data_IF_626133210477
#
_entry.id   IF_626133210477
#
_cell.length_a   1.000
_cell.length_b   1.000
_cell.length_c   1.000
_cell.angle_alpha   90.00
_cell.angle_beta   90.00
_cell.angle_gamma   90.00
#
_symmetry.space_group_name_H-M   'P 1'
#
loop_
_entity.id
_entity.type
_entity.pdbx_description
1 polymer ?
#
# COMPACT_ATOMS: atom_id res chain seq x y z
N UNK A 1 30.46 -23.21 -4.47
CA UNK A 1 30.31 -21.84 -3.78
C UNK A 1 29.18 -21.44 -4.63
N UNK A 2 27.64 -22.05 -3.89
CA UNK A 2 25.99 -21.00 -4.93
C UNK A 2 26.41 -20.32 -3.80
N UNK A 3 26.34 -19.22 -4.48
CA UNK A 3 25.66 -17.92 -3.87
C UNK A 3 24.66 -17.68 -3.15
N UNK A 4 24.01 -17.18 -2.04
CA UNK A 4 23.07 -16.98 -1.13
C UNK A 4 21.57 -17.06 -1.66
N UNK A 5 20.45 -17.82 -2.60
CA UNK A 5 19.82 -17.28 -2.44
C UNK A 5 18.93 -16.04 -2.47
N UNK A 6 19.19 -15.29 -2.63
CA UNK A 6 18.71 -13.34 -2.42
C UNK A 6 17.12 -13.96 -2.47
N UNK A 7 16.44 -14.13 -0.87
CA UNK A 7 14.89 -14.10 -1.32
C UNK A 7 15.09 -12.79 -1.60
N UNK A 8 14.17 -12.67 -3.04
CA UNK A 8 13.61 -11.25 -3.38
C UNK A 8 12.31 -11.37 -2.35
N UNK A 9 12.38 -10.30 -1.26
CA UNK A 9 11.33 -10.05 -0.94
C UNK A 9 10.47 -9.93 -1.09
N UNK A 10 10.26 -8.70 -1.83
CA UNK A 10 8.86 -8.65 -3.02
C UNK A 10 8.42 -10.04 -3.52
N UNK A 11 9.11 -10.67 -4.21
CA UNK A 11 8.47 -11.43 -5.14
C UNK A 11 7.13 -12.65 -4.30
N UNK A 12 8.52 -12.56 -2.96
CA UNK A 12 7.55 -13.57 -1.76
C UNK A 12 5.94 -12.94 -1.66
N UNK A 13 5.96 -11.74 -1.17
CA UNK A 13 5.21 -10.76 -0.93
C UNK A 13 3.99 -10.86 -1.96
N UNK A 14 4.13 -10.79 -3.38
CA UNK A 14 3.52 -10.79 -4.75
C UNK A 14 2.96 -12.49 -4.42
N UNK A 15 3.67 -13.65 -4.21
CA UNK A 15 3.20 -15.01 -3.72
C UNK A 15 2.40 -14.35 -3.23
N UNK A 16 1.92 -14.26 -1.94
CA UNK A 16 0.89 -13.94 -0.82
C UNK A 16 0.45 -13.40 -1.16
N UNK A 17 0.02 -12.22 -2.05
CA UNK A 17 -0.91 -11.45 -2.19
C UNK A 17 -2.05 -11.88 -2.70
N UNK A 18 -1.30 -12.22 -4.15
CA UNK A 18 -1.93 -13.33 -5.60
C UNK A 18 -3.06 -13.95 -5.18
N UNK A 19 -3.09 -14.57 -4.32
CA UNK A 19 -4.28 -15.89 -4.26
C UNK A 19 -5.42 -14.74 -3.65
N UNK A 20 -5.34 -13.87 -2.88
CA UNK A 20 -6.05 -12.81 -2.08
C UNK A 20 -6.52 -11.88 -3.20
N UNK A 21 -6.52 -11.46 -4.13
CA UNK A 21 -6.35 -10.09 -5.06
C UNK A 21 -7.34 -11.01 -6.14
N UNK A 22 -8.32 -11.71 -5.50
CA UNK A 22 -9.26 -12.21 -6.66
C UNK A 22 -10.19 -11.39 -7.70
N UNK A 23 -10.16 -9.91 -7.81
CA UNK A 23 -10.03 -9.27 -9.04
C UNK A 23 -9.50 -7.64 -8.57
N UNK A 24 -9.60 -7.20 -9.59
CA UNK A 24 -9.04 -5.73 -9.79
C UNK A 24 -9.47 -4.70 -8.40
N UNK A 25 -8.39 -3.99 -8.44
CA UNK A 25 -9.13 -3.32 -7.59
C UNK A 25 -8.55 -3.20 -5.82
N UNK A 26 -9.29 -2.85 -4.73
CA UNK A 26 -9.00 -3.27 -3.41
C UNK A 26 -9.92 -4.01 -3.01
N UNK A 27 -9.46 -5.17 -2.45
CA UNK A 27 -10.09 -6.67 -2.02
C UNK A 27 -10.18 -6.67 -0.76
N UNK A 28 -11.24 -7.16 0.20
CA UNK A 28 -11.08 -6.77 1.31
C UNK A 28 -10.21 -8.74 1.93
N UNK A 29 -9.87 -8.53 3.30
CA UNK A 29 -9.55 -10.12 3.56
C UNK A 29 -9.82 -10.57 4.66
N UNK A 30 -9.44 -11.51 5.41
CA UNK A 30 -10.20 -12.22 6.38
C UNK A 30 -9.54 -11.19 7.76
N UNK A 31 -9.18 -10.48 7.79
CA UNK A 31 -8.22 -9.57 8.47
C UNK A 31 -9.25 -8.07 8.29
N UNK A 32 -10.07 -7.38 9.04
CA UNK A 32 -11.34 -6.39 8.90
C UNK A 32 -10.76 -5.24 7.96
N UNK A 33 -9.16 -4.67 9.10
CA UNK A 33 -8.89 -3.76 8.66
C UNK A 33 -7.19 -4.13 7.36
N UNK A 34 -7.44 -5.28 6.74
CA UNK A 34 -6.15 -5.55 5.77
C UNK A 34 -7.09 -5.37 4.42
N UNK A 35 -6.81 -4.76 3.47
CA UNK A 35 -7.34 -4.71 1.69
C UNK A 35 -5.76 -4.94 1.21
N UNK A 36 -5.93 -6.13 -0.01
CA UNK A 36 -5.09 -6.48 -1.11
C UNK A 36 -5.96 -5.45 -2.19
N UNK A 37 -4.80 -4.93 -3.13
CA UNK A 37 -4.58 -4.18 -4.00
C UNK A 37 -4.00 -4.65 -5.23
N UNK A 38 -4.94 -5.31 -5.95
CA UNK A 38 -4.27 -5.58 -7.78
C UNK A 38 -4.39 -4.74 -8.72
N UNK A 39 -3.98 -3.93 -10.19
CA UNK A 39 -4.11 -3.69 -11.08
C UNK A 39 -3.26 -4.09 -12.25
N UNK A 40 -3.52 -4.96 -13.54
CA UNK A 40 -2.98 -5.20 -14.02
C UNK A 40 -2.85 -4.80 -15.34
N UNK A 41 -2.55 -3.54 -15.62
CA UNK A 41 -2.87 -2.34 -16.74
C UNK A 41 -2.16 -1.27 -15.63
N UNK A 42 -2.03 0.06 -17.20
CA UNK A 42 -2.28 1.58 -16.35
C UNK A 42 -3.73 1.64 -16.04
N UNK A 43 -3.71 2.63 -14.79
CA UNK A 43 -5.02 3.26 -13.94
C UNK A 43 -4.60 4.89 -14.25
N UNK A 44 -5.58 5.34 -15.42
CA UNK A 44 -4.94 6.93 -15.34
C UNK A 44 -5.66 7.48 -13.77
N UNK A 45 -4.91 8.47 -13.67
CA UNK A 45 -5.66 9.65 -12.95
C UNK A 45 -7.00 10.02 -12.43
N UNK A 46 -7.30 9.70 -11.26
CA UNK A 46 -8.91 9.82 -10.94
C UNK A 46 -8.62 10.28 -9.43
N UNK A 47 -9.34 11.13 -8.90
CA UNK A 47 -10.05 11.37 -7.53
C UNK A 47 -9.97 9.81 -6.85
N UNK A 48 -9.66 10.20 -5.17
CA UNK A 48 -10.05 9.11 -4.85
C UNK A 48 -9.90 9.42 -3.30
N UNK A 49 -11.02 9.21 -2.15
CA UNK A 49 -11.07 9.20 -0.83
C UNK A 49 -10.30 8.37 -0.33
N UNK A 50 -9.20 8.75 0.53
CA UNK A 50 -8.43 7.07 1.57
C UNK A 50 -8.75 7.60 2.67
N UNK A 51 -9.30 6.62 3.51
CA UNK A 51 -9.34 6.70 4.92
C UNK A 51 -7.85 6.64 5.55
N UNK A 52 -7.95 7.07 6.63
CA UNK A 52 -6.15 7.00 7.43
C UNK A 52 -5.88 5.26 7.30
N UNK A 53 -4.77 4.90 6.77
CA UNK A 53 -4.04 3.80 6.33
C UNK A 53 -2.31 4.07 5.77
N UNK A 54 -2.22 2.89 6.12
CA UNK A 54 -0.53 2.56 5.26
C UNK A 54 -0.73 1.99 4.36
N UNK A 55 -0.34 2.35 3.16
CA UNK A 55 -0.32 1.56 1.91
C UNK A 55 1.05 1.40 1.20
N UNK A 56 1.14 -0.03 1.38
CA UNK A 56 2.52 -0.84 0.91
C UNK A 56 2.14 -1.53 -0.85
N UNK A 57 3.29 -0.57 -1.44
CA UNK A 57 3.47 -1.37 -3.45
C UNK A 57 4.15 -2.23 -3.13
N UNK A 58 4.32 -3.17 -3.67
CA UNK A 58 5.16 -4.57 -3.38
C UNK A 58 5.18 -4.69 -4.93
N UNK A 59 4.57 -4.49 -5.72
CA UNK A 59 5.28 -4.21 -7.18
C UNK A 59 4.42 -3.64 -7.80
N UNK A 60 5.04 -3.04 -8.91
CA UNK A 60 4.29 -1.92 -9.91
C UNK A 60 4.52 -0.38 -8.85
N UNK A 61 3.93 0.84 -9.54
CA UNK A 61 4.27 1.86 -8.40
C UNK A 61 2.69 2.52 -9.08
N UNK A 62 2.74 4.04 -8.30
CA UNK A 62 1.40 5.01 -7.76
C UNK A 62 2.38 6.34 -7.73
N UNK A 63 1.83 6.57 -8.46
CA UNK A 63 1.77 8.62 -7.90
C UNK A 63 -0.16 9.12 -7.52
N UNK A 64 0.75 9.48 -6.17
CA UNK A 64 -0.30 10.45 -5.75
C UNK A 64 -0.31 11.64 -5.53
N UNK A 65 -1.52 12.43 -6.03
CA UNK A 65 -1.09 13.97 -5.79
C UNK A 65 -1.64 14.62 -4.74
N UNK A 66 -1.83 15.54 -3.53
CA UNK A 66 -2.43 16.23 -2.70
C UNK A 66 -2.19 17.71 -2.56
N UNK A 67 -2.97 18.59 -3.93
CA UNK A 67 -2.89 20.01 -3.96
C UNK A 67 -1.94 19.68 -4.62
N UNK A 68 -1.13 20.45 -4.63
CA UNK A 68 0.63 21.04 -4.66
C UNK A 68 1.81 19.31 -4.88
N UNK A 69 1.34 18.47 -3.90
CA UNK A 69 2.35 17.79 -2.94
C UNK A 69 2.11 16.51 -4.00
N UNK A 70 3.17 15.70 -4.80
CA UNK A 70 3.02 14.49 -5.58
C UNK A 70 3.68 13.66 -4.94
N UNK A 71 3.57 12.35 -4.32
CA UNK A 71 3.84 11.39 -4.05
C UNK A 71 4.12 10.38 -4.56
N UNK A 72 5.78 10.00 -5.50
CA UNK A 72 5.32 8.88 -6.09
C UNK A 72 6.33 7.35 -5.14
N UNK A 73 5.43 6.50 -5.42
CA UNK A 73 6.05 5.11 -4.33
C UNK A 73 5.25 3.65 -5.41
N UNK A 74 6.34 3.00 -4.62
CA UNK A 74 6.20 1.53 -5.44
C UNK A 74 7.29 0.71 -4.68
N UNK A 75 7.67 -0.63 -5.12
CA UNK A 75 8.31 -1.38 -4.03
C UNK A 75 9.63 -0.94 -3.75
N UNK A 76 9.34 -1.02 -2.46
CA UNK A 76 10.40 -0.68 -1.55
C UNK A 76 9.94 0.88 -0.50
N UNK A 77 8.58 1.45 -0.56
CA UNK A 77 8.51 2.40 -0.26
C UNK A 77 7.01 1.94 0.08
N UNK A 78 6.25 2.84 1.23
CA UNK A 78 5.37 3.05 1.53
C UNK A 78 4.58 4.44 1.68
N UNK A 79 2.70 4.55 1.62
CA UNK A 79 2.46 5.55 1.62
C UNK A 79 1.39 5.61 3.26
N UNK A 80 1.96 6.69 4.08
CA UNK A 80 0.79 7.01 5.22
C UNK A 80 0.09 8.00 5.13
N UNK A 81 -1.63 7.69 5.46
CA UNK A 81 -2.48 8.62 5.09
C UNK A 81 -2.71 8.53 6.71
N UNK A 82 -2.62 9.98 6.84
CA UNK A 82 -3.25 10.05 8.87
C UNK A 82 -4.51 10.83 8.63
N UNK A 83 -5.13 11.59 7.54
CA UNK A 83 -6.18 12.23 7.52
C UNK A 83 -7.20 11.63 6.17
N UNK A 84 -8.44 11.84 6.21
CA UNK A 84 -9.17 11.63 5.10
C UNK A 84 -9.49 12.64 4.00
N UNK A 85 -8.61 12.34 3.00
CA UNK A 85 -7.72 13.67 2.40
C UNK A 85 -7.90 13.08 0.87
N UNK A 86 -8.57 14.31 0.15
CA UNK A 86 -8.49 14.03 -1.39
C UNK A 86 -7.41 13.82 -1.82
N UNK A 87 -6.93 12.33 -2.60
CA UNK A 87 -5.94 12.17 -3.54
C UNK A 87 -6.32 12.21 -5.40
N UNK A 88 -5.37 12.85 -6.25
CA UNK A 88 -5.69 12.12 -7.45
C UNK A 88 -4.49 11.02 -7.39
N UNK A 89 -5.00 9.75 -7.93
CA UNK A 89 -4.05 8.47 -8.07
C UNK A 89 -3.81 8.30 -9.47
N UNK A 90 -2.99 7.99 -9.66
CA UNK A 90 -2.39 7.47 -11.14
C UNK A 90 -1.87 5.77 -10.79
N UNK A 91 -2.17 4.61 -11.43
CA UNK A 91 -1.27 3.77 -11.45
C UNK A 91 -0.67 3.31 -12.67
N UNK A 92 0.62 2.76 -12.61
CA UNK A 92 1.83 2.28 -13.41
C UNK A 92 1.67 0.64 -12.91
N UNK A 93 1.24 -0.03 -13.91
CA UNK A 93 1.44 -1.64 -14.16
C UNK A 93 1.17 -2.14 -15.60
N UNK A 94 1.85 -2.82 -15.79
CA UNK A 94 0.99 -4.24 -17.26
C UNK A 94 1.00 -5.43 -16.98
N UNK A 95 0.76 -6.49 -17.87
CA UNK A 95 -0.04 -7.52 -17.50
C UNK A 95 1.23 -8.46 -17.09
N UNK A 96 2.16 -7.92 -17.37
CA UNK A 96 3.80 -8.78 -17.27
C UNK A 96 4.09 -8.41 -15.84
N UNK A 97 3.73 -7.58 -15.65
CA UNK A 97 4.33 -6.81 -14.05
C UNK A 97 2.87 -6.01 -13.28
N UNK A 98 2.26 -7.23 -12.62
CA UNK A 98 1.12 -6.17 -12.40
C UNK A 98 1.52 -5.66 -11.49
N UNK A 99 0.07 -4.51 -10.66
CA UNK A 99 0.28 -3.56 -9.54
C UNK A 99 0.12 -4.64 -8.64
N UNK A 100 0.66 -5.03 -7.03
CA UNK A 100 0.13 -5.70 -6.14
C UNK A 100 0.77 -4.34 -4.69
N UNK A 101 -0.36 -4.80 -4.15
CA UNK A 101 -0.26 -4.25 -2.63
C UNK A 101 -0.86 -4.11 -1.50
N UNK A 102 -0.67 -4.03 -0.57
CA UNK A 102 -1.66 -3.85 0.52
C UNK A 102 -2.04 -2.50 1.36
N UNK A 103 -2.91 -2.41 1.77
CA UNK A 103 -3.49 -1.14 2.42
C UNK A 103 -3.87 -1.83 3.81
N UNK A 104 -3.38 -1.49 5.14
CA UNK A 104 -3.52 -1.58 6.65
C UNK A 104 -4.82 -0.12 7.22
N UNK A 105 -5.40 -0.42 7.41
CA UNK A 105 -6.25 0.78 8.17
C UNK A 105 -5.78 1.38 9.51
N UNK A 106 -5.48 2.28 9.77
CA UNK A 106 -5.47 3.12 10.77
C UNK A 106 -6.50 3.60 11.92
N UNK A 107 -6.85 2.43 13.59
CA UNK A 107 -7.95 3.07 14.12
C UNK A 107 -6.83 3.79 14.79
N UNK A 108 -7.57 5.09 14.95
CA UNK A 108 -6.98 5.97 15.18
C UNK A 108 -7.30 6.51 16.85
N UNK A 109 -8.45 5.43 17.83
CA UNK A 109 -8.30 5.39 18.67
C UNK A 109 -7.05 4.60 19.66
N UNK A 110 -6.88 3.48 18.68
CA UNK A 110 -5.80 2.41 18.87
C UNK A 110 -4.46 2.70 18.54
N UNK A 111 -4.88 3.82 18.04
CA UNK A 111 -2.85 4.55 17.27
C UNK A 111 -2.81 5.46 18.81
N UNK A 112 -3.64 6.37 19.43
CA UNK A 112 -3.55 7.00 20.42
C UNK A 112 -3.08 6.25 22.05
N UNK A 113 -3.78 5.31 21.94
CA UNK A 113 -3.63 3.92 22.92
C UNK A 113 -2.00 3.66 22.82
N UNK A 114 -1.95 3.22 21.78
CA UNK A 114 -0.38 2.83 21.45
C UNK A 114 0.67 4.35 21.67
N UNK A 115 0.17 5.12 21.52
CA UNK A 115 1.39 6.77 21.54
C UNK A 115 1.22 6.62 23.05
N UNK A 116 0.02 6.71 23.38
CA UNK A 116 0.52 6.83 25.55
C UNK A 116 1.05 5.49 25.55
N UNK A 117 0.96 4.28 25.20
CA UNK A 117 1.75 3.25 26.20
C UNK A 117 2.93 3.05 26.39
N UNK A 118 3.44 3.87 24.59
CA UNK A 118 5.22 4.33 24.54
C UNK A 118 5.80 5.05 25.39
N UNK A 119 4.72 5.99 26.10
CA UNK A 119 5.30 6.98 26.91
C UNK A 119 5.50 8.56 25.81
N UNK A 120 6.44 9.28 26.92
CA UNK A 120 6.63 10.40 25.75
C UNK A 120 8.27 10.19 25.17
N UNK A 121 8.55 10.47 24.28
CA UNK A 121 9.42 10.04 23.11
C UNK A 121 10.86 10.98 24.10
N UNK A 122 11.54 9.65 24.14
CA UNK A 122 12.75 10.58 24.87
C UNK A 122 13.63 11.42 24.09
N UNK A 123 13.13 12.83 24.32
CA UNK A 123 13.82 13.78 23.19
C UNK A 123 14.49 14.83 24.46
#
# INVERSE_FOLDING_TARGET
MTLPVVIDGNATLVSLIQPLAVRPGFVATHLPEVRVLSAFGYVASSPQIYEPSLMIVVQGSKVACLGPRTFEYGTGHYLIQALSVPFKCETFATPDKPLYGVSVAIDRVLLGELVQAMGPASG
#
